data_IF_192363435245
#
_entry.id   IF_192363435245
#
_cell.length_a   1.000
_cell.length_b   1.000
_cell.length_c   1.000
_cell.angle_alpha   90.00
_cell.angle_beta   90.00
_cell.angle_gamma   90.00
#
_symmetry.space_group_name_H-M   'P 1'
#
loop_
_entity.id
_entity.type
_entity.pdbx_description
1 polymer ?
#
# COMPACT_ATOMS: atom_id res chain seq x y z
N UNK A 1 7.18 11.53 8.17
CA UNK A 1 6.24 10.44 7.67
C UNK A 1 4.96 11.21 6.67
N UNK A 2 5.15 10.77 5.78
CA UNK A 2 4.13 11.18 4.85
C UNK A 2 3.03 10.53 4.90
N UNK A 3 1.54 10.73 4.96
CA UNK A 3 0.49 10.30 5.83
C UNK A 3 -0.44 10.24 4.76
N UNK A 4 0.15 10.29 3.40
CA UNK A 4 -0.57 9.91 1.78
C UNK A 4 -1.24 8.67 1.77
N UNK A 5 -0.75 7.81 2.17
CA UNK A 5 -1.18 6.40 2.09
C UNK A 5 -0.78 5.15 1.04
N UNK A 6 0.48 5.98 0.27
CA UNK A 6 1.28 5.29 -0.57
C UNK A 6 2.50 4.97 -0.28
N UNK A 7 2.47 3.58 -0.53
CA UNK A 7 3.85 2.60 -0.02
C UNK A 7 4.89 3.58 -0.91
N UNK A 8 5.85 3.61 0.34
CA UNK A 8 7.30 4.42 -0.36
C UNK A 8 8.25 2.84 -0.57
N UNK A 9 8.07 1.92 -0.10
CA UNK A 9 9.09 0.47 -0.25
C UNK A 9 7.69 -1.04 -0.25
N UNK A 10 8.84 -2.03 -0.61
CA UNK A 10 7.87 -3.14 -1.09
C UNK A 10 8.91 -4.50 0.04
N UNK A 11 8.01 -4.78 1.16
CA UNK A 11 9.22 -5.55 1.67
C UNK A 11 9.00 -7.36 0.96
N UNK A 12 9.37 -7.50 -0.33
CA UNK A 12 9.87 -8.66 -0.70
C UNK A 12 10.18 -10.06 0.37
N UNK A 13 11.01 -9.87 1.49
CA UNK A 13 11.18 -10.73 2.21
C UNK A 13 10.08 -11.16 3.73
N UNK A 14 9.18 -10.53 3.47
CA UNK A 14 8.51 -10.30 4.80
C UNK A 14 9.28 -10.22 6.37
N UNK A 15 10.40 -9.57 5.97
CA UNK A 15 11.09 -9.09 7.34
C UNK A 15 10.72 -8.13 8.08
N UNK A 16 9.40 -7.85 8.06
CA UNK A 16 8.53 -6.33 8.98
C UNK A 16 9.02 -6.85 10.59
N UNK A 17 9.91 -5.86 11.01
CA UNK A 17 10.14 -5.74 12.43
C UNK A 17 8.72 -4.78 13.41
N UNK A 18 8.00 -5.12 14.18
CA UNK A 18 7.39 -4.36 14.58
C UNK A 18 7.43 -2.98 15.38
N UNK A 19 9.01 -3.27 16.16
CA UNK A 19 9.77 -1.76 16.22
C UNK A 19 10.49 -0.55 15.30
N UNK A 20 9.85 -1.05 14.13
CA UNK A 20 9.88 0.12 13.19
C UNK A 20 9.33 0.86 12.99
N UNK A 21 9.64 2.53 12.65
CA UNK A 21 8.57 3.32 12.32
C UNK A 21 7.92 3.41 10.49
N UNK A 22 8.47 1.73 10.58
CA UNK A 22 7.19 1.51 9.12
C UNK A 22 6.22 1.22 9.72
N UNK A 23 5.03 1.01 8.56
CA UNK A 23 3.74 0.74 8.51
C UNK A 23 3.90 -0.22 7.68
N UNK A 24 3.20 -1.24 8.00
CA UNK A 24 2.94 -2.36 7.06
C UNK A 24 1.52 -2.31 6.49
N UNK A 25 1.32 -2.29 5.73
CA UNK A 25 -0.01 -1.42 4.10
C UNK A 25 -0.45 -3.00 3.94
N UNK A 26 -1.18 -4.08 4.31
CA UNK A 26 -1.70 -5.05 4.00
C UNK A 26 -2.89 -4.97 2.17
N UNK A 27 -3.65 -4.05 2.23
CA UNK A 27 -4.58 -3.70 1.31
C UNK A 27 -4.09 -3.39 0.24
N UNK A 28 -2.51 -3.79 -0.18
CA UNK A 28 -2.32 -3.31 -1.68
C UNK A 28 -1.68 -4.55 -2.21
N UNK A 29 -1.84 -4.76 -3.08
CA UNK A 29 -0.99 -5.54 -4.37
C UNK A 29 0.49 -5.13 -5.11
N UNK A 30 1.44 -5.69 -4.91
CA UNK A 30 2.67 -5.47 -5.86
C UNK A 30 2.36 -6.70 -7.01
N UNK A 31 3.22 -6.26 -8.32
CA UNK A 31 2.77 -6.88 -9.41
C UNK A 31 4.39 -6.64 -9.92
N UNK A 32 4.98 -7.83 -9.87
CA UNK A 32 6.50 -7.62 -10.53
C UNK A 32 6.32 -8.17 -11.60
N UNK A 33 7.42 -8.06 -12.68
CA UNK A 33 7.12 -8.69 -14.64
C UNK A 33 8.42 -8.83 -14.56
N UNK A 34 8.90 -9.83 -15.14
CA UNK A 34 10.55 -10.36 -15.50
C UNK A 34 9.91 -10.43 -16.80
N UNK A 35 10.66 -9.64 -17.90
CA UNK A 35 10.19 -9.47 -19.55
C UNK A 35 11.72 -9.15 -19.91
N UNK A 36 11.96 -10.19 -21.03
CA UNK A 36 13.01 -9.20 -22.10
C UNK A 36 12.68 -8.07 -22.66
N UNK A 37 11.61 -8.09 -23.08
CA UNK A 37 11.12 -6.60 -23.80
C UNK A 37 9.92 -5.65 -22.58
N UNK A 38 10.56 -4.82 -22.12
CA UNK A 38 10.32 -3.60 -21.76
C UNK A 38 9.09 -2.58 -22.12
N UNK A 39 8.98 -2.50 -23.17
CA UNK A 39 8.01 -1.75 -24.17
C UNK A 39 6.64 -2.40 -24.23
N UNK A 40 6.79 -3.57 -23.42
CA UNK A 40 5.36 -4.67 -23.61
C UNK A 40 4.87 -4.16 -22.25
N UNK A 41 5.52 -3.56 -21.25
CA UNK A 41 5.15 -3.76 -19.84
C UNK A 41 3.58 -2.59 -19.90
N UNK A 42 3.32 -1.48 -20.83
CA UNK A 42 2.18 -1.17 -21.09
C UNK A 42 0.52 -2.11 -21.02
N UNK A 43 1.11 -3.30 -22.35
CA UNK A 43 0.45 -4.05 -22.55
C UNK A 43 0.06 -4.64 -21.42
N UNK A 44 1.05 -5.57 -20.24
CA UNK A 44 0.95 -6.47 -19.57
C UNK A 44 -0.40 -5.88 -18.52
N UNK A 45 0.07 -4.06 -18.34
CA UNK A 45 -0.64 -3.40 -17.18
C UNK A 45 -2.24 -3.11 -17.37
N UNK A 46 -2.56 -2.91 -19.36
CA UNK A 46 -3.80 -2.87 -19.77
C UNK A 46 -4.01 -4.00 -19.45
N UNK A 47 -3.39 -5.60 -19.70
CA UNK A 47 -4.38 -6.53 -19.56
C UNK A 47 -5.02 -6.82 -18.03
N UNK A 48 -3.79 -6.97 -17.64
CA UNK A 48 -4.39 -6.64 -15.76
C UNK A 48 -5.33 -6.26 -15.51
N UNK A 49 -5.53 -4.61 -15.98
CA UNK A 49 -6.74 -4.07 -15.83
C UNK A 49 -7.88 -4.35 -16.36
N UNK A 50 -7.63 -4.78 -17.75
CA UNK A 50 -9.19 -5.23 -18.23
C UNK A 50 -9.16 -6.74 -17.61
N UNK A 51 -8.60 -7.33 -17.84
CA UNK A 51 -9.08 -8.91 -16.28
C UNK A 51 -9.70 -8.17 -15.22
N UNK A 52 -9.22 -7.55 -14.80
CA UNK A 52 -9.75 -7.09 -13.48
C UNK A 52 -11.09 -6.40 -13.66
N UNK A 53 -11.29 -5.63 -14.74
CA UNK A 53 -12.50 -4.80 -14.81
C UNK A 53 -13.64 -5.65 -15.53
N UNK A 54 -12.91 -6.35 -16.26
CA UNK A 54 -14.34 -7.29 -17.04
C UNK A 54 -14.71 -8.65 -16.29
N UNK A 55 -13.95 -8.72 -14.87
CA UNK A 55 -14.41 -10.01 -14.19
C UNK A 55 -16.15 -9.43 -13.06
N UNK A 56 -16.85 -10.37 -13.16
CA UNK A 56 -17.93 -10.30 -12.87
C UNK A 56 -18.04 -10.19 -11.09
N UNK A 57 -17.49 -11.26 -10.84
CA UNK A 57 -16.70 -11.34 -9.51
C UNK A 57 -16.68 -9.76 -8.90
N UNK A 58 -15.53 -9.34 -9.49
CA UNK A 58 -14.86 -8.31 -9.42
C UNK A 58 -16.03 -7.07 -9.32
N UNK A 59 -16.76 -6.88 -10.12
CA UNK A 59 -17.42 -5.87 -10.33
C UNK A 59 -18.69 -5.67 -9.61
N UNK A 60 -19.24 -7.11 -9.13
CA UNK A 60 -20.18 -7.34 -7.95
C UNK A 60 -19.93 -6.62 -6.68
N UNK A 61 -18.41 -7.41 -6.96
CA UNK A 61 -17.90 -6.52 -5.25
C UNK A 61 -18.26 -5.23 -4.80
N UNK A 62 -17.42 -4.48 -5.86
CA UNK A 62 -17.35 -3.26 -5.81
C UNK A 62 -18.41 -2.63 -6.10
N UNK A 63 -19.37 -3.11 -6.57
CA UNK A 63 -20.84 -2.24 -6.44
C UNK A 63 -21.43 -2.35 -5.28
N UNK A 64 -21.10 -3.38 -4.35
CA UNK A 64 -21.39 -3.96 -3.17
C UNK A 64 -21.24 -3.24 -2.40
N UNK A 65 -19.75 -2.67 -2.39
CA UNK A 65 -19.11 -1.82 -1.52
C UNK A 65 -19.11 -0.55 -1.91
N UNK A 66 -19.16 -0.24 -3.12
CA UNK A 66 -19.96 1.13 -3.29
C UNK A 66 -21.11 1.22 -3.16
N UNK A 67 -22.56 0.79 -2.93
CA UNK A 67 -23.72 0.72 -2.12
C UNK A 67 -23.22 0.58 -0.87
N UNK A 68 -23.05 -0.04 -0.08
CA UNK A 68 -22.44 0.25 1.69
C UNK A 68 -21.74 1.47 1.67
N UNK A 69 -20.94 1.95 1.24
CA UNK A 69 -20.52 3.67 1.65
C UNK A 69 -21.17 4.26 1.01
N UNK A 70 -22.13 4.48 -0.04
CA UNK A 70 -23.57 5.46 0.11
C UNK A 70 -24.61 5.40 1.01
N UNK A 71 -24.89 3.90 1.68
CA UNK A 71 -25.57 3.91 2.53
C UNK A 71 -25.17 4.35 4.01
N UNK A 72 -23.90 3.81 4.30
CA UNK A 72 -22.85 4.54 5.52
C UNK A 72 -23.50 6.30 5.28
N UNK A 73 -23.23 6.85 4.37
CA UNK A 73 -22.97 8.23 4.21
C UNK A 73 -24.34 8.81 4.19
N UNK A 74 -25.27 8.19 4.03
CA UNK A 74 -26.39 8.37 4.30
C UNK A 74 -26.95 8.24 5.65
N UNK A 75 -26.99 7.54 6.48
CA UNK A 75 -26.95 7.07 7.78
C UNK A 75 -26.05 8.38 8.69
N UNK A 76 -24.67 8.30 8.39
CA UNK A 76 -24.49 9.50 9.22
C UNK A 76 -24.98 10.96 8.99
N UNK A 77 -25.65 11.05 7.44
CA UNK A 77 -26.05 12.27 7.45
C UNK A 77 -27.50 12.41 8.50
N UNK A 78 -28.19 11.45 8.14
CA UNK A 78 -29.44 11.45 8.90
C UNK A 78 -28.79 11.39 10.78
N UNK A 79 -28.20 10.93 11.27
CA UNK A 79 -27.23 11.23 12.21
C UNK A 79 -27.38 12.90 12.97
N UNK A 80 -26.41 13.27 11.97
CA UNK A 80 -26.17 14.25 11.97
C UNK A 80 -26.99 15.66 12.32
N UNK A 81 -27.81 15.06 11.54
CA UNK A 81 -29.20 15.73 11.42
C UNK A 81 -29.95 15.56 12.55
N UNK A 82 -30.32 14.33 13.11
CA UNK A 82 -30.99 14.36 14.67
C UNK A 82 -30.18 14.95 15.17
N UNK A 83 -28.89 15.08 15.64
CA UNK A 83 -28.16 15.35 16.58
C UNK A 83 -28.00 17.18 16.53
N UNK A 84 -27.98 17.53 15.52
CA UNK A 84 -28.27 18.94 15.81
C UNK A 84 -29.76 19.52 15.96
N UNK A 85 -30.42 18.21 15.55
CA UNK A 85 -32.02 19.01 16.01
C UNK A 85 -31.76 18.77 17.51
N UNK A 86 -31.41 17.78 18.19
CA UNK A 86 -31.27 18.11 19.83
C UNK A 86 -30.64 18.82 20.52
N UNK A 87 -29.48 18.81 19.68
CA UNK A 87 -28.36 20.38 20.52
C UNK A 87 -29.10 21.51 20.22
N UNK A 88 -29.93 21.74 19.08
CA UNK A 88 -30.59 22.92 19.18
C UNK A 88 -32.09 22.96 20.26
N UNK A 89 -32.44 22.15 20.46
CA UNK A 89 -33.97 21.60 21.57
C UNK A 89 -32.77 22.27 22.67
N UNK A 90 -32.06 21.52 23.24
CA UNK A 90 -31.41 21.40 24.79
C UNK A 90 -30.54 22.37 24.72
N UNK A 91 -30.23 23.67 23.83
CA UNK A 91 -29.81 24.88 24.17
C UNK A 91 -31.10 25.71 23.98
N UNK A 92 -31.98 25.72 23.25
CA UNK A 92 -32.87 26.84 23.14
C UNK A 92 -34.20 26.59 23.66
N UNK A 93 -34.51 25.41 23.75
CA UNK A 93 -35.98 25.43 24.63
C UNK A 93 -36.00 24.68 26.01
N UNK A 94 -34.94 24.17 26.34
CA UNK A 94 -34.30 23.38 28.15
C UNK A 94 -33.98 24.41 28.62
N UNK A 95 -33.17 25.30 27.92
CA UNK A 95 -32.58 26.75 28.80
C UNK A 95 -33.84 27.67 29.70
N UNK A 96 -34.95 27.82 28.63
CA UNK A 96 -36.04 28.64 28.37
C UNK A 96 -36.80 27.96 29.63
N UNK A 97 -37.19 26.79 29.64
CA UNK A 97 -37.61 26.27 30.79
C UNK A 97 -37.28 25.91 32.24
N UNK A 98 -35.64 26.35 32.21
CA UNK A 98 -34.80 26.04 33.58
C UNK A 98 -34.52 27.18 34.39
N UNK A 99 -35.38 28.41 34.15
CA UNK A 99 -34.56 29.57 35.16
C UNK A 99 -34.70 29.78 36.43
N UNK A 100 -34.88 27.98 37.78
CA UNK A 100 -35.18 28.22 38.61
C UNK A 100 -33.43 26.93 39.12
N UNK A 101 -32.63 27.05 39.91
CA UNK A 101 -31.57 26.47 40.71
C UNK A 101 -30.22 26.85 39.90
N UNK A 102 -29.18 27.53 40.62
CA UNK A 102 -28.22 28.72 39.96
C UNK A 102 -26.80 28.00 40.07
N UNK A 103 -26.58 26.47 40.04
CA UNK A 103 -24.67 26.15 40.02
C UNK A 103 -25.15 24.43 39.59
N UNK A 104 -25.80 23.82 40.32
CA UNK A 104 -25.61 22.20 40.09
C UNK A 104 -26.22 22.14 38.50
N UNK A 105 -27.16 22.56 38.44
CA UNK A 105 -27.47 22.14 36.61
C UNK A 105 -27.09 22.71 35.96
N UNK A 106 -26.01 23.83 35.90
CA UNK A 106 -25.37 24.19 34.46
C UNK A 106 -24.12 23.22 34.27
N UNK A 107 -23.54 22.89 35.27
CA UNK A 107 -22.03 21.91 35.10
C UNK A 107 -22.77 20.83 34.49
N UNK A 108 -23.92 20.08 34.68
CA UNK A 108 -24.33 18.62 34.13
C UNK A 108 -25.09 19.30 32.53
N UNK A 109 -25.27 20.27 32.38
CA UNK A 109 -25.74 20.75 30.96
C UNK A 109 -24.43 21.06 30.21
N UNK A 110 -23.69 21.57 30.66
CA UNK A 110 -22.26 21.86 30.07
C UNK A 110 -21.54 20.62 29.81
N UNK A 111 -21.59 19.25 30.65
CA UNK A 111 -20.97 18.56 30.21
C UNK A 111 -21.83 17.68 29.21
N UNK A 112 -23.05 17.67 29.14
CA UNK A 112 -23.71 16.76 27.93
C UNK A 112 -23.75 17.32 26.34
N UNK A 113 -23.52 19.05 26.42
CA UNK A 113 -23.19 19.72 25.73
C UNK A 113 -22.01 19.08 24.74
N UNK A 114 -20.77 19.17 25.69
CA UNK A 114 -19.72 19.00 24.88
C UNK A 114 -19.73 17.24 24.45
N UNK A 115 -20.34 16.54 25.22
CA UNK A 115 -20.72 15.55 24.77
C UNK A 115 -20.94 14.75 23.06
N UNK A 116 -22.16 16.01 23.04
CA UNK A 116 -22.80 16.17 21.69
C UNK A 116 -21.71 16.78 20.65
N UNK A 117 -20.81 17.71 20.94
CA UNK A 117 -19.75 18.29 20.27
C UNK A 117 -19.11 16.98 19.42
N UNK A 118 -18.29 16.34 20.22
CA UNK A 118 -17.38 15.58 20.10
C UNK A 118 -18.03 14.33 19.11
N UNK A 119 -19.37 14.00 19.60
CA UNK A 119 -20.21 13.09 18.67
C UNK A 119 -20.03 14.02 17.09
N UNK A 120 -20.41 14.64 17.40
CA UNK A 120 -20.92 15.64 15.90
C UNK A 120 -19.38 15.55 15.00
N UNK A 121 -18.53 15.62 15.80
CA UNK A 121 -17.19 15.97 14.87
C UNK A 121 -16.74 14.90 14.57
N UNK A 122 -17.21 13.56 15.20
CA UNK A 122 -16.42 11.83 15.05
C UNK A 122 -17.57 11.67 13.42
N UNK A 123 -18.40 12.10 13.40
CA UNK A 123 -19.15 12.11 12.51
C UNK A 123 -18.97 12.70 11.19
N UNK A 124 -18.65 13.86 11.17
CA UNK A 124 -17.99 14.98 10.55
C UNK A 124 -16.78 13.93 9.91
N UNK A 125 -16.17 14.26 10.86
CA UNK A 125 -14.92 12.98 10.30
C UNK A 125 -15.29 11.59 9.66
N UNK A 126 -15.81 11.13 10.24
CA UNK A 126 -16.52 9.76 9.31
C UNK A 126 -16.76 9.74 8.05
N UNK A 127 -17.87 10.95 7.80
CA UNK A 127 -18.24 11.34 6.26
C UNK A 127 -17.23 11.40 5.85
N UNK A 128 -16.10 12.82 5.84
CA UNK A 128 -15.17 12.74 5.01
C UNK A 128 -14.53 12.17 4.34
N UNK A 129 -14.18 10.64 5.48
CA UNK A 129 -13.31 9.46 5.10
C UNK A 129 -14.32 9.10 4.25
N UNK A 130 -15.14 8.28 4.23
CA UNK A 130 -16.21 7.82 3.56
C UNK A 130 -16.23 8.76 1.86
N UNK A 131 -16.21 9.86 1.92
CA UNK A 131 -16.76 10.72 0.66
C UNK A 131 -15.58 10.01 0.01
N UNK A 132 -14.36 11.31 0.81
CA UNK A 132 -13.06 10.59 0.12
C UNK A 132 -12.73 8.93 -0.19
N UNK A 133 -13.07 8.16 0.90
CA UNK A 133 -13.24 6.92 0.08
C UNK A 133 -14.00 6.46 -1.59
N UNK A 134 -15.09 6.88 -1.72
CA UNK A 134 -16.25 6.98 -2.52
C UNK A 134 -15.52 7.61 -3.68
N UNK A 135 -15.00 8.73 -3.58
CA UNK A 135 -14.27 9.83 -4.71
C UNK A 135 -12.79 9.17 -5.30
N UNK A 136 -11.80 8.88 -4.49
CA UNK A 136 -10.54 8.14 -4.69
C UNK A 136 -10.52 7.11 -5.08
N UNK A 137 -11.64 6.51 -4.77
CA UNK A 137 -11.21 4.60 -4.99
C UNK A 137 -13.05 4.61 -5.86
N UNK A 138 -13.53 4.98 -6.39
CA UNK A 138 -14.42 4.70 -7.02
C UNK A 138 -14.34 3.21 -7.75
N UNK A 139 -12.92 3.24 -8.35
CA UNK A 139 -12.89 1.78 -9.58
C UNK A 139 -12.92 0.61 -8.38
N UNK A 140 -12.43 -0.34 -9.23
CA UNK A 140 -12.49 -1.78 -8.64
C UNK A 140 -10.50 -1.82 -7.69
N UNK A 141 -10.08 -1.14 -8.86
CA UNK A 141 -8.77 -1.04 -8.79
C UNK A 141 -7.92 0.03 -8.60
N UNK A 142 -7.33 0.73 -8.14
CA UNK A 142 -7.00 2.24 -8.61
C UNK A 142 -5.01 1.62 -8.69
N UNK A 143 -4.35 2.18 -10.04
CA UNK A 143 -2.96 1.93 -9.97
C UNK A 143 -2.14 3.65 -9.58
N UNK A 144 -1.63 3.13 -8.12
CA UNK A 144 -0.35 3.99 -7.35
C UNK A 144 0.87 4.14 -8.08
N UNK A 145 1.33 2.67 -8.15
CA UNK A 145 2.75 3.54 -9.30
C UNK A 145 2.36 2.77 -10.09
N UNK A 146 3.05 2.69 -11.39
CA UNK A 146 3.61 2.35 -13.19
C UNK A 146 4.70 1.50 -13.15
N UNK A 147 4.29 0.55 -14.35
CA UNK A 147 5.93 -0.10 -14.35
C UNK A 147 6.81 0.69 -14.75
N UNK A 148 7.48 0.79 -13.87
CA UNK A 148 8.84 1.32 -14.45
C UNK A 148 10.05 0.67 -14.72
N UNK A 149 10.43 0.71 -16.03
CA UNK A 149 11.69 -0.01 -16.46
C UNK A 149 12.93 0.35 -15.87
N UNK A 150 13.59 -0.70 -15.67
CA UNK A 150 14.73 -0.24 -14.40
C UNK A 150 16.10 0.00 -15.19
N UNK A 151 16.28 1.34 -15.09
CA UNK A 151 17.58 1.82 -15.60
C UNK A 151 18.63 1.29 -16.24
N UNK A 152 18.94 -0.07 -15.75
CA UNK A 152 20.05 -0.97 -16.29
C UNK A 152 19.42 -2.17 -16.58
N UNK A 153 19.81 -3.13 -17.31
CA UNK A 153 18.90 -4.34 -17.32
C UNK A 153 19.64 -5.52 -16.10
N UNK A 154 18.71 -5.78 -15.27
CA UNK A 154 19.34 -7.05 -14.20
C UNK A 154 20.40 -7.85 -14.87
N UNK A 155 20.00 -8.25 -16.03
CA UNK A 155 20.63 -9.41 -16.35
C UNK A 155 21.82 -9.10 -17.91
N UNK A 156 22.24 -7.54 -17.77
CA UNK A 156 23.41 -7.19 -18.71
C UNK A 156 24.33 -8.48 -19.41
N UNK A 157 24.10 -8.62 -20.79
CA UNK A 157 25.39 -9.29 -20.90
C UNK A 157 26.86 -9.71 -20.36
N UNK A 158 26.83 -7.98 -20.74
CA UNK A 158 28.43 -7.96 -19.93
C UNK A 158 28.87 -8.50 -18.48
N UNK A 159 27.88 -8.53 -17.71
CA UNK A 159 28.19 -9.14 -16.52
C UNK A 159 28.38 -10.44 -16.56
N UNK A 160 27.37 -11.12 -17.23
CA UNK A 160 27.45 -12.23 -17.47
C UNK A 160 28.86 -12.91 -18.22
N UNK A 161 29.37 -12.25 -19.33
CA UNK A 161 30.82 -12.16 -20.00
C UNK A 161 31.80 -12.10 -19.10
N UNK A 162 31.66 -11.05 -18.01
CA UNK A 162 32.53 -10.79 -16.93
C UNK A 162 33.22 -12.21 -16.55
N UNK A 163 32.08 -12.36 -15.58
CA UNK A 163 32.08 -13.84 -14.70
C UNK A 163 32.55 -14.93 -15.75
N UNK A 164 32.17 -15.19 -17.53
CA UNK A 164 32.74 -16.15 -17.60
C UNK A 164 34.54 -15.79 -18.18
N UNK A 165 34.56 -14.65 -18.68
CA UNK A 165 36.04 -14.65 -18.86
C UNK A 165 37.11 -15.08 -17.71
N UNK A 166 36.63 -14.25 -16.32
CA UNK A 166 37.26 -14.60 -15.05
C UNK A 166 37.31 -16.07 -14.83
N UNK A 167 36.40 -17.02 -15.15
CA UNK A 167 36.22 -18.13 -14.65
C UNK A 167 37.21 -19.34 -15.35
N UNK A 168 37.25 -18.81 -17.42
CA UNK A 168 37.86 -19.73 -18.43
C UNK A 168 39.52 -18.88 -17.91
N UNK A 169 40.01 -18.12 -17.38
CA UNK A 169 41.34 -17.23 -17.29
C UNK A 169 42.00 -18.34 -16.11
N UNK A 170 40.90 -18.75 -14.65
CA UNK A 170 41.57 -19.06 -13.94
C UNK A 170 41.74 -20.42 -14.39
N UNK A 171 40.21 -21.26 -15.30
CA UNK A 171 40.56 -22.87 -15.84
C UNK A 171 42.12 -23.11 -16.78
N UNK A 172 42.36 -21.74 -17.58
CA UNK A 172 43.69 -21.55 -18.54
C UNK A 172 44.65 -21.94 -17.67
N UNK A 173 45.01 -21.11 -16.42
CA UNK A 173 46.17 -21.04 -15.75
C UNK A 173 46.21 -22.53 -14.84
N UNK A 174 45.14 -22.66 -14.57
CA UNK A 174 45.24 -24.60 -13.86
C UNK A 174 46.04 -25.57 -14.87
N UNK A 175 45.26 -25.41 -16.02
CA UNK A 175 45.67 -26.05 -17.18
C UNK A 175 47.24 -26.15 -17.63
N UNK A 176 47.58 -25.20 -17.65
CA UNK A 176 49.20 -24.89 -17.29
C UNK A 176 49.66 -25.09 -16.81
N UNK A 177 49.85 -25.39 -15.47
CA UNK A 177 50.02 -25.64 -14.30
C UNK A 177 50.31 -27.07 -14.13
N UNK A 178 48.95 -27.65 -14.54
CA UNK A 178 49.09 -28.91 -14.61
C UNK A 178 49.93 -29.82 -15.63
N UNK A 179 49.70 -29.01 -16.98
CA UNK A 179 50.70 -29.75 -18.33
C UNK A 179 52.29 -29.16 -17.48
N UNK A 180 52.52 -28.42 -16.89
CA UNK A 180 54.15 -27.53 -16.27
C UNK A 180 54.48 -28.97 -15.26
N UNK A 181 53.96 -29.55 -14.34
CA UNK A 181 53.85 -30.00 -13.62
C UNK A 181 54.33 -31.39 -14.41
N UNK A 182 53.38 -31.86 -14.92
CA UNK A 182 53.38 -33.28 -16.09
C UNK A 182 54.74 -33.41 -16.85
N UNK A 183 55.13 -32.46 -17.21
CA UNK A 183 56.37 -32.45 -18.09
C UNK A 183 57.40 -32.42 -17.10
N UNK A 184 57.76 -31.62 -15.72
CA UNK A 184 58.58 -32.09 -14.93
C UNK A 184 58.59 -33.52 -14.46
N UNK A 185 57.71 -34.23 -14.06
CA UNK A 185 57.54 -35.46 -14.02
C UNK A 185 58.17 -36.39 -15.09
N UNK A 186 58.07 -36.35 -16.00
CA UNK A 186 58.45 -36.87 -17.36
C UNK A 186 60.38 -36.85 -17.00
N UNK A 187 60.25 -35.29 -16.99
CA UNK A 187 62.06 -35.88 -16.91
C UNK A 187 62.38 -36.14 -15.56
N UNK A 188 62.04 -35.70 -14.83
CA UNK A 188 62.50 -36.61 -13.28
C UNK A 188 62.53 -38.28 -13.72
N UNK A 189 61.34 -38.68 -14.42
CA UNK A 189 61.32 -40.08 -14.72
C UNK A 189 62.20 -41.03 -15.98
N UNK A 190 62.62 -40.37 -16.28
CA UNK A 190 63.93 -40.18 -17.75
C UNK A 190 65.30 -40.24 -16.77
N UNK A 191 65.39 -39.75 -16.04
CA UNK A 191 66.92 -39.63 -15.36
C UNK A 191 67.54 -40.53 -14.29
N UNK A 192 66.34 -41.36 -13.99
CA UNK A 192 66.08 -43.05 -13.11
C UNK A 192 66.21 -43.89 -14.28
#
# INVERSE_FOLDING_TARGET
RNMDGIPDMVDDKNNYDEDTSVTHMSSRFDVRVKTLHPQSLDKVRDGILYHINTNQFFEKNNRIRLRQLRERIDKTETELSELDSLQNYKYFEERQKGKFSEGQMVFLNEQETKLFHESVFELYQSKQDLDMELDIYSEIVTVLDDFTPPAQPVNSYLNIAKTWVIRFFIIGILLVLILSFWGNFKEIYKKY
#
